data_IF_599622122947
#
_entry.id   IF_599622122947
#
_cell.length_a   1.000
_cell.length_b   1.000
_cell.length_c   1.000
_cell.angle_alpha   90.00
_cell.angle_beta   90.00
_cell.angle_gamma   90.00
#
_symmetry.space_group_name_H-M   'P 1'
#
loop_
_entity.id
_entity.type
_entity.pdbx_description
1 polymer ?
#
# COMPACT_ATOMS: atom_id res chain seq x y z
N UNK A 1 -7.51 16.91 -6.51
CA UNK A 1 -7.20 15.47 -5.68
C UNK A 1 -5.85 15.02 -5.25
N UNK A 2 -4.70 16.18 -5.13
CA UNK A 2 -3.24 16.09 -4.85
C UNK A 2 -3.08 16.89 -3.46
N UNK A 3 -3.61 17.45 -2.71
CA UNK A 3 -3.74 18.77 -1.74
C UNK A 3 -3.56 16.92 -0.43
N UNK A 4 -4.68 16.19 -0.41
CA UNK A 4 -4.43 15.46 0.76
C UNK A 4 -3.52 14.11 0.62
N UNK A 5 -3.06 13.59 -0.37
CA UNK A 5 -1.74 12.76 -0.87
C UNK A 5 -0.26 13.13 -0.02
N UNK A 6 -0.92 14.34 -0.33
CA UNK A 6 0.37 15.48 0.06
C UNK A 6 0.66 14.97 1.77
N UNK A 7 0.10 15.59 2.38
CA UNK A 7 -0.17 15.38 3.84
C UNK A 7 -0.10 13.68 4.68
N UNK A 8 -0.42 12.70 3.80
CA UNK A 8 -0.30 11.63 4.19
C UNK A 8 1.27 11.45 4.03
N UNK A 9 2.05 11.69 2.59
CA UNK A 9 3.51 11.52 2.36
C UNK A 9 4.34 12.49 3.49
N UNK A 10 3.70 13.42 3.60
CA UNK A 10 4.29 14.73 4.76
C UNK A 10 4.27 13.93 6.01
N UNK A 11 3.41 13.39 6.57
CA UNK A 11 3.49 12.75 7.97
C UNK A 11 4.44 11.48 7.41
N UNK A 12 4.34 10.62 6.88
CA UNK A 12 5.58 9.41 7.08
C UNK A 12 6.52 9.63 6.57
N UNK A 13 7.07 11.01 5.68
CA UNK A 13 8.30 11.80 5.92
C UNK A 13 8.69 11.75 7.36
N UNK A 14 7.86 12.63 7.85
CA UNK A 14 8.30 12.68 9.06
C UNK A 14 8.18 12.18 10.10
N UNK A 15 7.98 11.13 10.23
CA UNK A 15 7.83 9.42 10.73
C UNK A 15 9.31 9.31 10.50
N UNK A 16 9.19 8.70 9.69
CA UNK A 16 10.42 8.63 8.93
C UNK A 16 11.93 9.48 9.64
N UNK A 17 12.12 10.85 9.00
CA UNK A 17 12.79 11.40 9.53
C UNK A 17 13.09 11.35 11.14
N UNK A 18 11.93 11.42 12.17
CA UNK A 18 12.10 11.32 13.44
C UNK A 18 12.64 10.10 14.58
N UNK A 19 12.24 8.86 13.18
CA UNK A 19 13.08 7.64 13.71
C UNK A 19 13.86 7.00 13.28
N UNK A 20 14.49 7.90 12.31
CA UNK A 20 15.83 7.80 11.25
C UNK A 20 15.70 6.68 10.05
N UNK A 21 14.34 6.33 9.81
CA UNK A 21 13.92 5.29 8.95
C UNK A 21 13.72 5.83 7.30
N UNK A 22 14.46 4.34 6.56
CA UNK A 22 13.48 4.81 5.49
C UNK A 22 12.35 4.67 4.68
N UNK A 23 11.49 5.25 3.97
CA UNK A 23 9.97 4.65 4.16
C UNK A 23 9.84 4.13 2.28
N UNK A 24 9.29 2.97 2.25
CA UNK A 24 8.60 2.60 1.19
C UNK A 24 7.13 2.51 0.92
N UNK A 25 6.69 3.42 0.15
CA UNK A 25 5.23 3.74 0.00
C UNK A 25 4.11 2.29 -0.68
N UNK A 26 3.32 1.67 -0.49
CA UNK A 26 3.15 0.23 -0.64
C UNK A 26 1.99 0.82 -2.13
N UNK A 27 1.31 1.75 -1.84
CA UNK A 27 0.67 2.09 -2.97
C UNK A 27 1.58 3.14 -4.41
N UNK A 28 2.92 3.28 -4.18
CA UNK A 28 3.50 3.18 -5.49
C UNK A 28 3.57 1.73 -6.45
N UNK A 29 3.14 0.76 -5.28
CA UNK A 29 2.98 -0.75 -6.62
C UNK A 29 1.77 -1.06 -6.77
N UNK A 30 0.98 -0.18 -7.14
CA UNK A 30 -0.73 -0.41 -7.11
C UNK A 30 -0.37 -1.12 -8.88
N UNK A 31 -1.53 -1.78 -9.10
CA UNK A 31 -1.16 -2.82 -10.10
C UNK A 31 -1.93 -2.65 -11.31
N UNK A 32 -2.85 -1.33 -10.82
CA UNK A 32 -3.54 -0.84 -12.32
C UNK A 32 -4.86 -1.75 -12.56
N UNK A 33 -5.24 -1.36 -13.44
CA UNK A 33 -6.26 -2.35 -14.31
C UNK A 33 -7.58 -2.00 -14.33
N UNK A 34 -8.62 -1.92 -15.36
CA UNK A 34 -10.00 -1.63 -15.88
C UNK A 34 -11.00 -2.28 -14.59
N UNK A 35 -12.00 -1.19 -14.57
CA UNK A 35 -13.34 -1.74 -13.41
C UNK A 35 -13.60 -3.37 -14.18
N UNK A 36 -14.17 -3.34 -15.43
CA UNK A 36 -14.52 -4.47 -15.95
C UNK A 36 -13.55 -5.91 -15.42
N UNK A 37 -11.99 -6.04 -15.43
CA UNK A 37 -10.96 -6.84 -14.96
C UNK A 37 -10.92 -7.01 -13.53
N UNK A 38 -10.87 -5.91 -13.10
CA UNK A 38 -12.10 -6.12 -11.32
C UNK A 38 -12.35 -6.96 -10.88
N UNK A 39 -13.48 -6.23 -11.64
CA UNK A 39 -15.05 -6.92 -11.44
C UNK A 39 -15.00 -8.64 -11.46
N UNK A 40 -14.16 -9.09 -12.42
CA UNK A 40 -14.44 -10.26 -12.49
C UNK A 40 -13.54 -11.50 -11.63
N UNK A 41 -12.52 -10.71 -11.00
CA UNK A 41 -11.23 -11.50 -9.82
C UNK A 41 -12.61 -11.84 -8.74
N UNK A 42 -11.98 -13.02 -8.31
CA UNK A 42 -12.74 -13.35 -7.00
C UNK A 42 -11.83 -12.60 -5.80
N UNK A 43 -11.80 -12.51 -4.79
CA UNK A 43 -11.63 -11.66 -3.76
C UNK A 43 -10.14 -12.06 -3.55
N UNK A 44 -9.64 -13.55 -3.45
CA UNK A 44 -8.12 -14.10 -3.47
C UNK A 44 -7.58 -13.32 -4.76
N UNK A 45 -7.77 -13.43 -5.47
CA UNK A 45 -7.08 -12.64 -7.33
C UNK A 45 -7.39 -11.24 -6.77
N UNK A 46 -8.11 -10.61 -6.14
CA UNK A 46 -8.23 -9.19 -6.01
C UNK A 46 -7.31 -9.07 -4.67
N UNK A 47 -6.80 -9.70 -3.81
CA UNK A 47 -5.89 -9.70 -2.78
C UNK A 47 -4.59 -9.93 -3.90
N UNK A 48 -4.16 -10.93 -4.00
CA UNK A 48 -2.89 -11.13 -4.72
C UNK A 48 -2.85 -10.00 -6.02
N UNK A 49 -3.39 -9.36 -6.61
CA UNK A 49 -3.26 -8.61 -7.82
C UNK A 49 -3.48 -7.25 -7.98
N UNK A 50 -4.01 -6.72 -6.73
CA UNK A 50 -4.09 -5.37 -6.42
C UNK A 50 -2.54 -4.25 -5.59
N UNK A 51 -1.68 -5.05 -5.23
CA UNK A 51 -0.59 -4.77 -5.34
C UNK A 51 0.58 -5.44 -5.94
N UNK A 52 1.37 -4.88 -6.66
CA UNK A 52 2.58 -5.78 -7.06
C UNK A 52 3.41 -5.68 -6.29
N UNK A 53 3.57 -7.29 -5.07
CA UNK A 53 4.51 -7.39 -4.48
C UNK A 53 5.36 -8.10 -4.85
N UNK A 54 5.78 -8.44 -6.04
CA UNK A 54 7.00 -8.80 -7.01
C UNK A 54 7.76 -7.52 -6.98
N UNK A 55 7.02 -6.57 -7.51
CA UNK A 55 7.87 -5.34 -7.61
C UNK A 55 8.88 -4.84 -6.04
N UNK A 56 7.30 -4.59 -4.92
CA UNK A 56 7.75 -4.18 -3.62
C UNK A 56 8.86 -5.48 -3.32
N UNK A 57 9.17 -6.82 -3.37
CA UNK A 57 10.24 -7.63 -2.93
C UNK A 57 11.41 -7.01 -3.87
N UNK A 58 11.34 -7.21 -4.74
CA UNK A 58 12.65 -6.91 -5.69
C UNK A 58 13.10 -5.14 -5.37
N UNK A 59 12.58 -4.10 -4.71
CA UNK A 59 12.81 -3.12 -4.02
C UNK A 59 13.68 -3.38 -2.60
N UNK A 60 12.68 -3.80 -2.06
CA UNK A 60 13.47 -4.41 -0.33
C UNK A 60 14.74 -5.24 -0.71
N UNK A 61 14.69 -6.43 -1.62
CA UNK A 61 15.71 -6.83 -1.74
C UNK A 61 17.30 -6.20 -2.24
N UNK A 62 16.76 -4.94 -3.28
CA UNK A 62 17.74 -3.96 -3.51
C UNK A 62 18.21 -3.18 -2.20
N UNK A 63 17.47 -2.93 -1.28
CA UNK A 63 17.85 -2.13 -0.38
C UNK A 63 18.30 -2.81 0.82
N UNK A 64 18.34 -4.11 0.93
CA UNK A 64 18.87 -5.11 1.89
C UNK A 64 20.40 -5.44 1.01
N UNK A 65 20.54 -5.63 0.07
CA UNK A 65 22.01 -6.20 -0.71
C UNK A 65 22.62 -5.18 -0.85
N UNK A 66 22.02 -3.98 -1.28
CA UNK A 66 22.89 -2.80 -1.72
C UNK A 66 22.83 -1.32 -1.20
N UNK A 67 21.82 -1.37 -0.52
CA UNK A 67 21.85 0.05 0.79
C UNK A 67 20.56 0.64 -0.23
N UNK A 68 20.42 0.70 -1.45
CA UNK A 68 19.56 1.64 -2.97
C UNK A 68 18.86 0.70 -3.50
N UNK A 69 17.78 1.54 -3.69
CA UNK A 69 16.90 0.97 -5.16
C UNK A 69 16.53 1.98 -5.54
N UNK A 70 16.18 2.14 -7.18
CA UNK A 70 15.40 3.02 -8.14
C UNK A 70 14.34 1.97 -8.52
N UNK A 71 13.06 2.81 -8.28
CA UNK A 71 11.76 2.03 -8.78
C UNK A 71 10.79 3.60 -9.74
N UNK A 72 9.81 2.71 -10.70
CA UNK A 72 9.15 3.79 -11.46
C UNK A 72 7.67 3.91 -10.35
N UNK A 73 7.12 3.98 -9.56
CA UNK A 73 6.08 4.42 -8.60
C UNK A 73 4.96 4.06 -9.72
N UNK A 74 3.49 3.92 -9.46
CA UNK A 74 2.54 4.51 -10.18
C UNK A 74 2.31 5.48 -10.55
N UNK A 75 1.56 6.26 -11.31
CA UNK A 75 1.11 7.68 -11.90
C UNK A 75 0.11 8.02 -11.24
N UNK A 76 -0.36 8.19 -10.14
CA UNK A 76 -2.09 8.50 -9.59
C UNK A 76 -2.15 9.66 -10.27
N UNK A 77 -1.53 10.32 -11.17
CA UNK A 77 -2.17 11.94 -11.82
C UNK A 77 -2.78 11.46 -13.18
N UNK A 78 -1.77 10.38 -13.20
CA UNK A 78 -2.38 9.54 -15.16
C UNK A 78 -4.00 9.40 -15.23
N UNK A 79 -4.76 10.06 -16.05
CA UNK A 79 -5.56 9.49 -17.09
C UNK A 79 -6.13 8.58 -17.36
N UNK A 80 -5.07 7.34 -17.45
CA UNK A 80 -4.87 6.56 -17.93
C UNK A 80 -4.40 5.31 -16.44
N UNK A 81 -5.27 5.59 -15.44
CA UNK A 81 -4.83 4.77 -14.41
C UNK A 81 -5.59 3.43 -14.16
N UNK A 82 -6.91 3.03 -14.94
CA UNK A 82 -7.39 1.87 -15.39
C UNK A 82 -6.37 1.08 -16.34
N UNK A 83 -5.25 1.36 -17.47
CA UNK A 83 -5.01 0.87 -17.99
C UNK A 83 -4.09 -0.58 -17.70
N UNK A 84 -3.83 -1.35 -18.95
CA UNK A 84 -2.92 -2.33 -18.88
C UNK A 84 -2.05 -2.30 -19.88
N UNK A 85 -0.44 -2.35 -20.12
CA UNK A 85 0.32 -2.04 -18.64
C UNK A 85 -0.22 -1.24 -17.77
N UNK A 86 0.01 -0.55 -16.59
CA UNK A 86 -0.30 0.23 -15.49
C UNK A 86 0.51 1.58 -16.16
N UNK A 87 0.00 2.74 -15.45
CA UNK A 87 1.24 3.98 -16.11
C UNK A 87 1.72 4.30 -14.86
N UNK A 88 3.05 4.22 -14.82
CA UNK A 88 4.50 4.79 -13.99
C UNK A 88 4.41 5.82 -14.35
N UNK A 89 5.42 6.43 -13.44
CA UNK A 89 5.67 8.04 -13.13
C UNK A 89 6.77 7.95 -14.16
N UNK A 90 7.34 9.39 -14.94
CA UNK A 90 8.33 9.45 -15.76
C UNK A 90 9.69 9.33 -15.03
N UNK A 91 9.87 10.15 -14.09
CA UNK A 91 10.40 10.26 -13.26
C UNK A 91 10.46 9.07 -11.50
N UNK A 92 11.73 8.09 -11.58
CA UNK A 92 11.96 7.30 -10.93
C UNK A 92 12.14 8.00 -9.09
N UNK A 93 11.54 7.31 -8.14
CA UNK A 93 12.01 7.04 -6.58
C UNK A 93 13.37 6.30 -6.34
N UNK A 94 14.20 7.47 -6.16
CA UNK A 94 15.62 6.58 -5.17
C UNK A 94 15.40 6.26 -3.68
N UNK A 95 15.44 5.37 -2.97
CA UNK A 95 15.18 5.16 -1.41
C UNK A 95 16.70 4.77 -1.35
N UNK A 96 17.22 5.57 -0.30
CA UNK A 96 18.47 4.88 0.55
C UNK A 96 18.14 4.22 1.63
N UNK A 97 18.96 3.00 1.86
CA UNK A 97 18.70 2.21 3.06
C UNK A 97 18.88 3.18 4.52
N UNK A 98 18.49 3.21 5.29
CA UNK A 98 18.34 3.24 6.50
C UNK A 98 18.53 2.00 7.66
N UNK A 99 18.63 2.40 8.46
CA UNK A 99 18.73 1.47 10.05
C UNK A 99 17.35 0.85 10.19
N UNK A 100 16.01 1.39 10.04
CA UNK A 100 15.55 1.00 10.21
C UNK A 100 14.70 0.99 8.59
N UNK A 101 13.90 0.20 7.85
CA UNK A 101 12.97 0.37 6.07
C UNK A 101 11.70 0.00 6.61
N UNK A 102 11.03 1.17 6.14
CA UNK A 102 9.59 0.82 6.90
C UNK A 102 8.79 0.01 5.47
N UNK A 103 8.04 -1.12 4.77
CA UNK A 103 7.52 -1.13 3.88
C UNK A 103 6.22 -0.65 5.05
N UNK A 104 5.18 0.17 4.07
CA UNK A 104 3.79 0.39 4.33
C UNK A 104 3.15 0.59 3.81
N UNK A 105 1.77 0.37 3.74
CA UNK A 105 0.46 0.14 3.15
C UNK A 105 -0.28 -1.12 3.06
N UNK A 106 -1.66 -1.25 2.14
CA UNK A 106 -2.47 -2.57 2.23
C UNK A 106 -1.57 -3.24 1.98
N UNK A 107 -1.64 -4.71 2.47
CA UNK A 107 -0.81 -5.60 2.14
C UNK A 107 0.52 -6.02 1.94
N UNK A 108 1.41 -4.89 3.02
CA UNK A 108 2.81 -4.53 3.08
C UNK A 108 3.59 -6.11 4.00
N UNK A 109 2.74 -6.82 4.58
CA UNK A 109 2.44 -7.93 5.45
C UNK A 109 2.36 -9.08 4.93
N UNK A 110 2.40 -9.63 3.76
CA UNK A 110 2.22 -10.74 2.82
C UNK A 110 2.94 -11.78 2.98
N UNK A 111 2.82 -12.64 3.07
CA UNK A 111 3.43 -13.96 3.18
C UNK A 111 4.92 -14.42 2.32
N UNK A 112 4.64 -13.27 1.47
CA UNK A 112 5.77 -13.88 0.64
C UNK A 112 6.65 -12.85 0.54
N UNK A 113 6.60 -12.12 1.12
CA UNK A 113 7.88 -11.05 1.89
C UNK A 113 8.24 -11.07 3.58
N UNK A 114 7.59 -12.25 4.06
CA UNK A 114 7.89 -12.64 5.53
C UNK A 114 9.51 -12.61 5.60
N UNK A 115 10.11 -13.45 5.00
CA UNK A 115 11.87 -13.32 4.93
C UNK A 115 12.12 -11.73 4.71
N UNK A 116 11.96 -10.84 4.54
CA UNK A 116 12.70 -9.57 4.27
C UNK A 116 12.10 -8.99 5.49
N UNK A 117 11.13 -9.17 6.59
CA UNK A 117 10.25 -8.40 7.57
C UNK A 117 10.85 -8.90 8.88
N UNK A 118 11.67 -8.04 9.64
CA UNK A 118 11.65 -8.51 11.00
C UNK A 118 10.74 -8.28 11.62
N UNK A 119 9.36 -7.67 11.16
CA UNK A 119 8.63 -7.09 12.42
C UNK A 119 7.51 -6.54 12.15
N UNK A 120 6.23 -7.41 11.66
CA UNK A 120 4.95 -7.27 11.12
C UNK A 120 4.28 -6.36 11.68
N UNK A 121 3.42 -5.26 11.94
CA UNK A 121 2.72 -4.19 12.73
C UNK A 121 1.34 -4.63 11.85
N UNK A 122 0.15 -4.56 12.47
CA UNK A 122 -1.04 -4.12 12.05
C UNK A 122 -1.53 -2.68 13.00
N UNK A 123 -2.03 -1.63 12.01
CA UNK A 123 -2.98 -0.65 12.69
C UNK A 123 -4.59 -0.99 12.34
N UNK A 124 -5.29 -1.30 13.61
CA UNK A 124 -6.57 -1.45 13.39
C UNK A 124 -7.46 0.27 13.55
N UNK A 125 -8.06 0.24 12.60
CA UNK A 125 -8.85 1.60 12.61
C UNK A 125 -10.48 0.97 12.86
N UNK A 126 -11.29 1.13 13.88
CA UNK A 126 -12.68 1.17 13.99
C UNK A 126 -13.27 1.46 12.32
N UNK A 127 -13.91 0.84 11.82
CA UNK A 127 -14.78 0.94 10.43
C UNK A 127 -15.36 2.33 10.03
N UNK A 128 -16.28 2.73 10.68
CA UNK A 128 -16.90 3.87 11.06
C UNK A 128 -15.74 5.07 11.35
N UNK A 129 -14.84 5.11 11.52
CA UNK A 129 -13.45 5.96 11.85
C UNK A 129 -12.92 6.07 10.57
N UNK A 130 -12.44 4.55 10.01
CA UNK A 130 -11.60 4.50 8.41
C UNK A 130 -12.59 4.99 7.56
N UNK A 131 -14.35 4.69 7.92
CA UNK A 131 -14.73 5.17 6.78
C UNK A 131 -15.36 7.01 6.47
N UNK A 132 -15.34 7.29 7.73
CA UNK A 132 -15.31 9.10 7.86
C UNK A 132 -13.89 9.75 7.29
N UNK A 133 -13.08 9.19 7.84
CA UNK A 133 -11.70 9.77 7.40
C UNK A 133 -11.70 9.46 5.78
N UNK A 134 -12.24 8.34 5.35
CA UNK A 134 -12.12 8.40 3.75
C UNK A 134 -13.22 8.91 2.93
N UNK A 135 -14.07 9.28 3.51
CA UNK A 135 -15.22 10.18 2.69
C UNK A 135 -14.69 11.48 3.45
N UNK A 136 -14.30 11.78 4.19
CA UNK A 136 -13.47 13.71 4.29
C UNK A 136 -12.23 13.60 3.34
N UNK A 137 -11.41 12.52 3.11
CA UNK A 137 -10.83 12.64 1.85
C UNK A 137 -11.32 12.60 0.09
N UNK A 138 -12.15 12.03 0.25
CA UNK A 138 -12.38 12.07 -1.54
C UNK A 138 -13.50 12.71 -1.68
N UNK A 139 -14.42 13.40 -0.80
CA UNK A 139 -15.53 14.06 -0.82
C UNK A 139 -16.65 13.36 -1.80
N UNK A 140 -16.82 14.50 -3.03
CA UNK A 140 -18.02 14.06 -3.96
C UNK A 140 -17.27 12.99 -5.20
N UNK A 141 -15.95 12.85 -4.93
CA UNK A 141 -14.94 11.93 -6.14
C UNK A 141 -15.10 10.83 -5.32
N UNK A 142 -16.02 10.42 -4.17
CA UNK A 142 -15.79 8.76 -3.56
C UNK A 142 -16.75 8.02 -4.68
N UNK A 143 -15.87 7.02 -4.67
CA UNK A 143 -16.47 5.74 -5.29
C UNK A 143 -16.72 4.37 -5.01
N UNK A 144 -17.85 4.33 -4.53
CA UNK A 144 -18.78 3.35 -4.37
C UNK A 144 -18.62 1.73 -4.16
N UNK A 145 -18.49 1.77 -6.13
CA UNK A 145 -17.76 -0.08 -7.01
C UNK A 145 -16.11 0.45 -6.47
N UNK A 146 -15.27 1.09 -6.49
CA UNK A 146 -14.09 1.13 -5.65
C UNK A 146 -13.44 0.36 -4.75
N UNK A 147 -14.58 1.29 -3.41
CA UNK A 147 -14.62 0.84 -1.94
C UNK A 147 -15.23 -0.83 -2.01
N UNK A 148 -16.06 -1.19 -2.39
CA UNK A 148 -16.91 -2.50 -2.86
C UNK A 148 -15.96 -3.61 -2.88
N UNK A 149 -14.19 -3.16 -4.12
CA UNK A 149 -13.54 -4.08 -4.63
C UNK A 149 -12.77 -4.05 -3.65
N UNK A 150 -12.24 -2.95 -3.08
CA UNK A 150 -11.03 -2.97 -2.02
C UNK A 150 -11.55 -3.58 -0.90
N UNK A 151 -12.66 -3.66 -0.35
CA UNK A 151 -13.35 -4.41 0.87
C UNK A 151 -13.10 -5.93 0.77
N UNK A 152 -13.69 -6.15 -0.64
CA UNK A 152 -13.79 -8.12 -1.12
C UNK A 152 -12.44 -8.38 -0.90
N UNK A 153 -11.29 -7.62 -1.51
CA UNK A 153 -9.98 -8.11 -1.09
C UNK A 153 -9.40 -7.75 0.03
N UNK A 154 -9.79 -6.92 1.16
CA UNK A 154 -9.41 -6.60 2.35
C UNK A 154 -9.83 -7.84 3.32
N UNK A 155 -10.63 -8.82 2.96
CA UNK A 155 -11.62 -9.19 3.91
C UNK A 155 -10.95 -10.43 3.34
N UNK A 156 -10.83 -10.89 2.40
CA UNK A 156 -9.94 -12.23 1.73
C UNK A 156 -8.92 -11.75 3.06
N UNK A 157 -7.79 -11.34 2.23
CA UNK A 157 -7.03 -10.73 3.00
C UNK A 157 -6.92 -11.22 4.59
N UNK A 158 -7.31 -10.80 5.31
CA UNK A 158 -7.06 -10.46 6.45
C UNK A 158 -8.10 -12.34 7.66
N UNK A 159 -9.01 -12.42 6.61
CA UNK A 159 -9.61 -14.00 6.99
C UNK A 159 -9.04 -15.04 6.75
N UNK A 160 -7.51 -15.00 5.72
CA UNK A 160 -7.35 -16.21 5.09
C UNK A 160 -5.52 -15.96 5.02
N UNK A 161 -5.24 -14.73 4.44
CA UNK A 161 -3.86 -14.54 4.15
C UNK A 161 -3.10 -14.26 5.55
N UNK A 162 -3.68 -13.42 6.13
CA UNK A 162 -2.66 -12.58 6.95
C UNK A 162 -3.85 -12.26 8.09
N UNK A 163 -4.56 -13.14 9.29
CA UNK A 163 -5.09 -12.85 10.17
C UNK A 163 -4.67 -11.88 11.22
N UNK A 164 -5.33 -11.19 11.60
CA UNK A 164 -4.58 -10.10 12.91
C UNK A 164 -3.87 -10.89 13.76
N UNK A 165 -3.74 -12.02 14.30
CA UNK A 165 -3.13 -13.07 14.73
C UNK A 165 -1.59 -13.47 14.31
N UNK A 166 -1.87 -13.32 13.20
CA UNK A 166 -0.38 -13.21 12.47
C UNK A 166 0.75 -12.50 12.09
N UNK A 167 0.24 -10.97 12.96
CA UNK A 167 1.03 -9.99 13.23
C UNK A 167 1.72 -9.98 14.40
N UNK A 168 2.42 -9.45 14.64
CA UNK A 168 3.74 -9.30 15.69
C UNK A 168 3.15 -8.41 16.82
N UNK A 169 2.60 -7.23 15.98
CA UNK A 169 2.27 -6.39 16.79
C UNK A 169 0.98 -5.44 16.32
N UNK A 170 -0.49 -5.54 17.08
CA UNK A 170 -1.26 -5.21 16.40
C UNK A 170 -1.39 -3.75 17.50
N UNK A 171 -1.72 -2.36 16.63
CA UNK A 171 -2.55 -1.10 17.53
C UNK A 171 -3.85 -0.47 17.16
N UNK A 172 -4.53 -0.53 17.76
CA UNK A 172 -5.57 -0.02 18.04
C UNK A 172 -5.74 1.38 18.26
N UNK A 173 -6.08 2.10 17.00
CA UNK A 173 -6.41 3.59 16.84
C UNK A 173 -7.64 3.72 17.35
N UNK A 174 -7.86 4.45 18.47
CA UNK A 174 -8.53 4.83 19.71
C UNK A 174 -9.41 6.25 19.15
N UNK A 175 -9.39 6.75 18.25
CA UNK A 175 -9.65 8.28 18.00
C UNK A 175 -11.10 8.28 18.01
#
# INVERSE_FOLDING_TARGET
MNEDKGHLQENLELVGDRIGAAVVEGDDFYAGGTAARWDRRTAEEKADHVIDWRRQRAVLEELRDWGVATFHPFDWDSDAWDQDPPPFADDPVTVEAAEIIVLEGAYSCRPELHDLLDLKVLLEVPDDVRRARLLAREGDDHDVAWDARWAEAEGHYFAIVMPPSAFDLVLVDEA
#
